data_IF_594432248045
#
_entry.id   IF_594432248045
#
_cell.length_a   1.000
_cell.length_b   1.000
_cell.length_c   1.000
_cell.angle_alpha   90.00
_cell.angle_beta   90.00
_cell.angle_gamma   90.00
#
_symmetry.space_group_name_H-M   'P 1'
#
loop_
_entity.id
_entity.type
_entity.pdbx_description
1 polymer ?
#
# COMPACT_ATOMS: atom_id res chain seq x y z
N UNK A 1 -5.00 -16.26 20.23
CA UNK A 1 -4.89 -14.75 21.24
C UNK A 1 -6.28 -14.10 21.60
N UNK A 2 -6.18 -13.44 22.58
CA UNK A 2 -7.41 -12.49 23.27
C UNK A 2 -8.43 -11.71 21.91
N UNK A 3 -9.66 -11.89 21.95
CA UNK A 3 -10.41 -11.45 21.42
C UNK A 3 -10.35 -9.75 20.98
N UNK A 4 -9.86 -8.95 22.50
CA UNK A 4 -9.83 -7.78 22.27
C UNK A 4 -8.49 -6.96 21.23
N UNK A 5 -7.50 -8.24 21.78
CA UNK A 5 -6.35 -7.49 20.52
C UNK A 5 -6.68 -8.00 19.33
N UNK A 6 -7.03 -8.87 18.83
CA UNK A 6 -8.04 -8.73 17.38
C UNK A 6 -9.05 -7.74 17.19
N UNK A 7 -9.36 -7.51 17.70
CA UNK A 7 -10.60 -5.87 17.46
C UNK A 7 -9.58 -5.03 16.92
N UNK A 8 -8.54 -4.36 18.02
CA UNK A 8 -7.21 -3.56 17.72
C UNK A 8 -6.68 -3.94 16.50
N UNK A 9 -6.04 -4.79 16.46
CA UNK A 9 -5.47 -5.41 14.91
C UNK A 9 -6.29 -4.96 13.81
N UNK A 10 -7.52 -5.23 13.68
CA UNK A 10 -8.72 -4.98 12.53
C UNK A 10 -8.87 -3.84 12.55
N UNK A 11 -9.53 -3.32 13.58
CA UNK A 11 -9.17 -1.48 12.68
C UNK A 11 -8.19 -1.08 12.54
N UNK A 12 -6.59 -1.13 13.03
CA UNK A 12 -5.70 -0.46 12.51
C UNK A 12 -5.54 -1.03 11.25
N UNK A 13 -6.13 -2.39 10.66
CA UNK A 13 -5.18 -2.74 9.35
C UNK A 13 -6.09 -1.86 8.89
N UNK A 14 -7.60 -1.53 8.88
CA UNK A 14 -8.67 -0.93 8.39
C UNK A 14 -8.02 0.58 8.13
N UNK A 15 -8.08 1.20 9.12
CA UNK A 15 -7.31 2.39 9.55
C UNK A 15 -5.94 2.79 7.92
N UNK A 16 -5.16 1.63 8.33
CA UNK A 16 -4.15 1.72 7.62
C UNK A 16 -4.29 1.66 5.53
N UNK A 17 -5.02 0.50 5.46
CA UNK A 17 -5.91 0.48 4.29
C UNK A 17 -6.78 1.93 3.36
N UNK A 18 -7.11 2.79 4.17
CA UNK A 18 -7.91 3.71 4.15
C UNK A 18 -6.55 4.50 3.94
N UNK A 19 -5.90 4.70 4.68
CA UNK A 19 -4.55 5.76 4.61
C UNK A 19 -4.26 5.41 3.37
N UNK A 20 -3.77 4.39 2.86
CA UNK A 20 -3.41 4.00 1.47
C UNK A 20 -4.42 4.31 0.26
N UNK A 21 -5.40 3.79 0.55
CA UNK A 21 -6.75 4.39 -0.85
C UNK A 21 -6.41 6.35 -0.98
N UNK A 22 -6.43 6.45 0.19
CA UNK A 22 -6.13 8.31 0.52
C UNK A 22 -5.10 8.70 -0.29
N UNK A 23 -4.22 8.00 0.03
CA UNK A 23 -2.67 8.39 -0.46
C UNK A 23 -2.72 8.46 -2.05
N UNK A 24 -3.20 7.32 -2.36
CA UNK A 24 -2.84 6.58 -3.57
C UNK A 24 -4.26 7.30 -4.89
N UNK A 25 -4.89 8.18 -4.25
CA UNK A 25 -6.20 9.05 -4.96
C UNK A 25 -5.40 10.64 -4.96
N UNK A 26 -4.69 11.00 -3.96
CA UNK A 26 -3.62 12.45 -4.07
C UNK A 26 -2.56 12.09 -4.78
N UNK A 27 -1.90 10.83 -5.33
CA UNK A 27 -0.72 11.07 -5.74
C UNK A 27 -1.17 10.48 -7.62
N UNK A 28 -2.62 10.43 -7.79
CA UNK A 28 -3.06 10.63 -8.68
C UNK A 28 -2.93 11.81 -10.26
N UNK A 29 -3.01 12.65 -9.14
CA UNK A 29 -2.77 14.04 -9.81
C UNK A 29 -1.82 14.54 -10.14
N UNK A 30 -0.28 14.02 -9.13
CA UNK A 30 0.98 14.58 -9.00
C UNK A 30 1.98 13.82 -10.58
N UNK A 31 1.11 12.93 -11.30
CA UNK A 31 1.73 12.03 -12.12
C UNK A 31 1.67 12.73 -13.88
N UNK A 32 0.42 13.34 -13.65
CA UNK A 32 0.15 14.27 -15.06
C UNK A 32 0.98 15.51 -15.45
N UNK A 33 2.13 14.98 -15.73
CA UNK A 33 2.70 16.22 -16.08
C UNK A 33 2.73 16.33 -17.39
N UNK A 34 2.33 17.56 -18.44
CA UNK A 34 2.00 17.32 -19.85
C UNK A 34 3.51 17.32 -20.34
N UNK A 35 3.39 16.79 -21.47
CA UNK A 35 4.57 16.84 -22.45
C UNK A 35 5.16 18.22 -23.03
N UNK A 36 4.26 18.93 -23.19
CA UNK A 36 4.10 20.13 -23.72
C UNK A 36 4.70 21.20 -22.41
N UNK A 37 4.88 20.62 -21.49
CA UNK A 37 5.41 21.55 -20.38
C UNK A 37 6.99 21.49 -20.33
N UNK A 38 7.28 20.54 -20.97
CA UNK A 38 8.80 20.33 -20.87
C UNK A 38 10.19 20.54 -22.02
N UNK A 39 10.47 21.81 -21.64
CA UNK A 39 10.99 22.25 -23.02
C UNK A 39 12.05 22.20 -23.58
N UNK A 40 12.96 21.19 -22.61
CA UNK A 40 13.95 20.54 -23.07
C UNK A 40 14.31 18.89 -22.52
N UNK A 41 15.61 18.53 -22.88
CA UNK A 41 15.45 17.12 -22.72
C UNK A 41 15.92 16.63 -21.30
N UNK A 42 16.61 17.59 -20.65
CA UNK A 42 16.67 17.35 -19.49
C UNK A 42 15.34 17.44 -18.06
N UNK A 43 15.05 18.33 -18.79
CA UNK A 43 13.36 18.38 -17.57
C UNK A 43 12.60 17.29 -18.34
N UNK A 44 12.71 16.63 -19.27
CA UNK A 44 11.88 15.43 -20.06
C UNK A 44 12.13 14.60 -19.19
N UNK A 45 13.95 14.08 -19.32
CA UNK A 45 14.63 12.90 -18.56
C UNK A 45 14.17 13.27 -16.94
N UNK A 46 14.46 14.02 -15.81
CA UNK A 46 14.21 14.21 -15.00
C UNK A 46 12.41 14.11 -14.63
N UNK A 47 11.80 14.05 -15.48
CA UNK A 47 9.78 13.88 -15.40
C UNK A 47 9.73 12.18 -15.71
N UNK A 48 10.49 11.98 -16.63
CA UNK A 48 10.39 10.38 -16.60
C UNK A 48 10.99 9.18 -15.49
N UNK A 49 12.29 10.07 -14.66
CA UNK A 49 12.80 9.41 -13.73
C UNK A 49 11.66 9.81 -12.60
N UNK A 50 10.97 10.71 -12.17
CA UNK A 50 9.78 10.96 -11.52
C UNK A 50 8.68 10.26 -11.41
N UNK A 51 8.32 10.00 -12.57
CA UNK A 51 6.83 9.11 -13.08
C UNK A 51 7.26 7.69 -12.91
N UNK A 52 8.49 7.24 -13.50
CA UNK A 52 9.49 5.84 -13.20
C UNK A 52 9.21 5.43 -11.71
N UNK A 53 9.46 5.99 -10.47
CA UNK A 53 9.53 6.39 -8.94
C UNK A 53 8.06 6.18 -8.62
N UNK A 54 7.47 6.99 -9.20
CA UNK A 54 5.96 7.02 -8.59
C UNK A 54 5.26 5.85 -9.00
N UNK A 55 5.53 5.38 -10.28
CA UNK A 55 4.88 3.67 -10.72
C UNK A 55 5.30 3.01 -9.81
N UNK A 56 6.65 2.78 -9.18
CA UNK A 56 7.51 2.09 -8.42
C UNK A 56 6.62 1.81 -7.26
N UNK A 57 6.44 2.98 -6.60
CA UNK A 57 5.41 3.00 -5.04
C UNK A 57 3.98 2.57 -5.37
N UNK A 58 3.55 3.03 -6.42
CA UNK A 58 2.40 2.35 -6.40
C UNK A 58 2.32 1.66 -6.56
N UNK A 59 2.67 0.23 -7.02
CA UNK A 59 2.97 -0.91 -6.96
C UNK A 59 3.35 -1.54 -5.91
N UNK A 60 4.26 -1.04 -5.10
CA UNK A 60 4.10 -1.43 -3.66
C UNK A 60 3.39 -0.73 -2.64
N UNK A 61 2.26 -0.05 -3.08
CA UNK A 61 1.36 0.58 -2.17
C UNK A 61 -0.08 -0.59 -2.68
N UNK A 62 0.05 -1.05 -3.87
CA UNK A 62 -0.94 -2.36 -4.32
C UNK A 62 -0.05 -3.27 -3.54
N UNK A 63 0.56 -3.66 -3.60
CA UNK A 63 1.16 -5.48 -2.78
C UNK A 63 0.99 -5.19 -1.11
N UNK A 64 1.14 -4.19 -1.04
CA UNK A 64 1.01 -3.76 0.59
C UNK A 64 -1.11 -3.86 0.99
N UNK A 65 -1.81 -3.04 0.15
CA UNK A 65 -3.01 -3.42 0.11
C UNK A 65 -3.28 -4.90 0.21
N UNK A 66 -3.34 -5.60 -0.91
CA UNK A 66 -3.21 -7.21 -0.98
C UNK A 66 -2.33 -7.38 0.36
N UNK A 67 -1.38 -7.29 0.78
CA UNK A 67 -1.27 -7.99 2.17
C UNK A 67 -2.17 -7.80 3.41
N UNK A 68 -3.06 -6.66 3.19
CA UNK A 68 -3.67 -5.82 4.69
C UNK A 68 -5.04 -6.80 4.56
N UNK A 69 -5.60 -6.75 3.28
CA UNK A 69 -6.59 -7.66 3.02
C UNK A 69 -6.53 -9.31 3.14
N UNK A 70 -5.57 -9.93 2.98
CA UNK A 70 -4.95 -10.96 3.59
C UNK A 70 -4.99 -11.21 4.62
N UNK A 71 -4.36 -9.87 5.66
CA UNK A 71 -4.50 -10.15 6.85
C UNK A 71 -5.89 -10.09 7.93
N UNK A 72 -6.31 -9.20 7.35
CA UNK A 72 -7.86 -9.29 7.34
C UNK A 72 -8.71 -10.25 7.65
N UNK A 73 -8.69 -11.27 6.13
CA UNK A 73 -9.12 -12.58 6.47
C UNK A 73 -8.39 -13.06 7.01
N UNK A 74 -7.30 -13.51 7.80
CA UNK A 74 -6.67 -14.56 8.63
C UNK A 74 -7.34 -13.93 9.86
N UNK A 75 -7.80 -13.17 10.51
CA UNK A 75 -8.14 -12.62 11.40
C UNK A 75 -9.88 -12.66 11.45
N UNK A 76 -10.14 -12.59 10.57
CA UNK A 76 -11.85 -13.53 10.44
C UNK A 76 -12.20 -14.77 10.32
N UNK A 77 -10.96 -15.52 9.76
CA UNK A 77 -10.82 -17.00 9.49
C UNK A 77 -10.23 -17.85 11.45
N UNK A 78 -9.68 -16.42 12.40
CA UNK A 78 -9.20 -17.14 13.28
C UNK A 78 -7.84 -17.41 13.26
N UNK A 79 -7.25 -17.54 12.44
CA UNK A 79 -5.67 -17.79 12.34
C UNK A 79 -4.59 -16.65 12.17
N UNK A 80 -5.24 -16.03 12.08
CA UNK A 80 -4.11 -14.40 12.64
C UNK A 80 -3.03 -15.00 13.91
N UNK A 81 -1.72 -14.53 13.35
CA UNK A 81 -0.66 -14.26 14.69
C UNK A 81 -0.41 -15.98 14.65
N UNK A 82 -0.76 -16.98 13.75
CA UNK A 82 -0.08 -18.33 14.15
C UNK A 82 1.28 -18.29 12.96
N UNK A 83 2.03 -18.65 12.74
CA UNK A 83 3.14 -18.78 11.59
C UNK A 83 2.59 -20.08 10.70
N UNK A 84 2.90 -19.68 9.67
CA UNK A 84 2.29 -20.29 8.61
C UNK A 84 3.46 -21.82 8.19
N UNK A 85 5.13 -21.41 8.87
CA UNK A 85 5.70 -22.15 8.28
C UNK A 85 5.80 -23.20 9.74
N UNK A 86 6.00 -22.93 10.86
CA UNK A 86 6.13 -23.72 12.32
C UNK A 86 4.77 -23.91 12.94
N UNK A 87 3.64 -23.29 12.31
CA UNK A 87 2.32 -23.47 13.69
C UNK A 87 2.33 -23.02 15.00
N UNK A 88 3.60 -22.17 15.15
CA UNK A 88 3.57 -21.26 16.64
C UNK A 88 3.09 -19.99 16.55
N UNK A 89 2.35 -19.62 17.78
CA UNK A 89 2.12 -18.03 18.05
C UNK A 89 3.29 -16.83 17.41
N UNK A 90 2.46 -15.99 16.83
CA UNK A 90 4.09 -15.00 16.32
C UNK A 90 3.55 -13.91 17.87
#
# INVERSE_FOLDING_TARGET
>A
MESKSMNKFKKLLLEEKQKIMNNSRKNLDDIKVDVDDLPDETDLAASEVSQTLAFKLRDRERLLLAKIDDALAKIDDGTFGTCEDCEEPI
#
